data_IF_058602084364
#
_entry.id   IF_058602084364
#
_cell.length_a   1.000
_cell.length_b   1.000
_cell.length_c   1.000
_cell.angle_alpha   90.00
_cell.angle_beta   90.00
_cell.angle_gamma   90.00
#
_symmetry.space_group_name_H-M   'P 1'
#
loop_
_entity.id
_entity.type
_entity.pdbx_description
1 polymer ?
#
# COMPACT_ATOMS: atom_id res chain seq x y z
N UNK A 1 21.20 -0.91 -18.19
CA UNK A 1 19.60 -0.60 -18.51
C UNK A 1 18.43 -1.79 -18.52
N UNK A 2 17.68 -1.87 -17.71
CA UNK A 2 16.97 -2.72 -17.88
C UNK A 2 15.33 -2.27 -18.98
N UNK A 3 15.13 -3.51 -19.62
CA UNK A 3 14.21 -3.22 -20.84
C UNK A 3 13.11 -3.37 -19.55
N UNK A 4 11.97 -1.95 -19.26
CA UNK A 4 11.00 -2.41 -18.48
C UNK A 4 9.55 -3.71 -19.27
N UNK A 5 9.04 -3.87 -17.96
CA UNK A 5 8.71 -4.83 -18.47
C UNK A 5 7.04 -4.00 -19.13
N UNK A 6 6.83 -3.96 -20.82
CA UNK A 6 5.72 -3.63 -21.40
C UNK A 6 4.56 -4.55 -21.52
N UNK A 7 4.95 -6.03 -21.16
CA UNK A 7 4.21 -7.08 -21.63
C UNK A 7 2.84 -7.70 -21.13
N UNK A 8 2.97 -6.96 -19.70
CA UNK A 8 1.76 -7.58 -19.16
C UNK A 8 0.52 -6.83 -19.61
N UNK A 9 0.10 -7.27 -20.48
CA UNK A 9 -1.50 -6.57 -21.14
C UNK A 9 -2.24 -6.63 -19.69
N UNK A 10 -2.60 -5.27 -18.62
CA UNK A 10 -3.04 -5.26 -17.93
C UNK A 10 -5.00 -5.43 -18.21
N UNK A 11 -5.32 -6.40 -17.32
CA UNK A 11 -6.62 -6.65 -17.80
C UNK A 11 -7.92 -5.34 -17.82
N UNK A 12 -7.35 -3.94 -17.84
CA UNK A 12 -7.84 -2.57 -17.81
C UNK A 12 -8.15 -2.51 -16.25
N UNK A 13 -8.43 -3.54 -15.69
CA UNK A 13 -9.12 -3.24 -14.43
C UNK A 13 -8.03 -3.77 -12.99
N UNK A 14 -7.32 -4.77 -13.35
CA UNK A 14 -6.12 -5.13 -12.17
C UNK A 14 -4.77 -4.70 -12.43
N UNK A 15 -4.17 -3.43 -12.62
CA UNK A 15 -2.75 -3.18 -12.88
C UNK A 15 -2.14 -4.15 -11.83
N UNK A 16 -1.08 -4.62 -12.61
CA UNK A 16 -0.08 -5.74 -11.37
C UNK A 16 1.04 -5.29 -10.68
N UNK A 17 0.46 -4.44 -9.88
CA UNK A 17 1.19 -3.47 -8.93
C UNK A 17 2.25 -4.42 -8.16
N UNK A 18 1.75 -5.39 -7.99
CA UNK A 18 2.38 -6.33 -6.94
C UNK A 18 2.91 -8.05 -7.10
N UNK A 19 3.52 -7.49 -8.39
CA UNK A 19 3.57 -8.68 -9.25
C UNK A 19 5.41 -9.31 -9.61
N UNK A 20 6.50 -10.22 -9.09
CA UNK A 20 7.29 -10.39 -9.46
C UNK A 20 7.04 -11.69 -10.33
N UNK A 21 8.04 -11.57 -11.58
CA UNK A 21 8.19 -12.79 -12.42
C UNK A 21 9.98 -13.92 -12.61
N UNK A 22 9.39 -15.04 -11.64
CA UNK A 22 10.36 -15.86 -11.60
C UNK A 22 10.53 -17.46 -12.29
N UNK A 23 11.93 -17.20 -12.68
CA UNK A 23 11.95 -19.14 -12.78
C UNK A 23 11.72 -19.57 -11.71
N UNK A 24 10.34 -20.67 -12.00
CA UNK A 24 10.24 -21.88 -10.75
C UNK A 24 10.79 -23.20 -11.48
N UNK A 25 11.36 -24.04 -10.83
CA UNK A 25 11.06 -25.25 -10.51
C UNK A 25 10.08 -25.86 -10.42
N UNK A 26 10.05 -27.47 -10.60
CA UNK A 26 8.74 -28.28 -10.30
C UNK A 26 8.25 -28.07 -9.26
N UNK A 27 9.23 -28.19 -8.10
CA UNK A 27 8.85 -28.34 -6.65
C UNK A 27 8.20 -26.64 -6.18
N UNK A 28 8.84 -26.23 -6.12
CA UNK A 28 8.71 -24.87 -6.16
C UNK A 28 7.16 -24.34 -6.52
N UNK A 29 7.04 -24.43 -7.52
CA UNK A 29 5.66 -24.43 -8.00
C UNK A 29 4.62 -25.31 -7.58
N UNK A 30 4.82 -26.52 -7.48
CA UNK A 30 4.14 -27.64 -6.55
C UNK A 30 3.69 -26.97 -5.58
N UNK A 31 4.52 -26.74 -4.58
CA UNK A 31 4.26 -25.79 -3.14
C UNK A 31 2.97 -24.65 -3.53
N UNK A 32 3.75 -23.87 -4.54
CA UNK A 32 2.75 -23.10 -4.38
C UNK A 32 1.05 -23.20 -5.05
N UNK A 33 1.07 -23.74 -6.02
CA UNK A 33 -0.21 -25.04 -6.34
C UNK A 33 -1.11 -25.07 -5.13
N UNK A 34 -0.35 -25.87 -4.64
CA UNK A 34 -1.11 -26.32 -3.25
C UNK A 34 -1.61 -25.65 -2.35
N UNK A 35 -0.66 -24.04 -2.15
CA UNK A 35 -0.72 -23.74 -0.98
C UNK A 35 -1.97 -22.63 -1.39
N UNK A 36 -1.22 -21.43 -2.25
CA UNK A 36 -1.68 -20.47 -3.04
C UNK A 36 -2.07 -20.27 -4.27
N UNK A 37 -3.06 -21.06 -5.02
CA UNK A 37 -3.12 -21.25 -6.59
C UNK A 37 -3.67 -20.11 -6.93
N UNK A 38 -4.29 -19.16 -6.65
CA UNK A 38 -5.42 -18.08 -7.07
C UNK A 38 -4.16 -16.38 -7.24
N UNK A 39 -2.70 -17.07 -6.42
CA UNK A 39 -1.72 -15.79 -6.31
C UNK A 39 -0.67 -15.95 -7.10
N UNK A 40 -0.50 -17.28 -7.97
CA UNK A 40 0.32 -17.32 -9.53
C UNK A 40 0.06 -16.95 -10.27
N UNK A 41 -0.13 -16.86 -11.61
CA UNK A 41 0.27 -16.79 -13.08
C UNK A 41 1.37 -17.42 -13.84
N UNK A 42 1.15 -18.81 -14.18
CA UNK A 42 1.96 -19.58 -14.86
C UNK A 42 2.24 -19.06 -16.37
N UNK A 43 0.86 -18.11 -17.05
CA UNK A 43 0.63 -17.72 -18.69
C UNK A 43 1.65 -16.36 -18.52
N UNK A 44 2.79 -16.66 -18.77
CA UNK A 44 3.74 -15.07 -18.28
C UNK A 44 4.02 -15.17 -20.32
N UNK A 45 3.57 -13.72 -20.75
CA UNK A 45 4.35 -13.75 -22.19
C UNK A 45 5.70 -13.82 -22.33
N UNK A 46 5.98 -14.43 -23.20
CA UNK A 46 7.71 -14.88 -23.38
C UNK A 46 8.53 -13.29 -23.49
N UNK A 47 7.76 -12.25 -24.46
CA UNK A 47 8.12 -11.28 -24.41
C UNK A 47 8.64 -10.58 -22.74
N UNK A 48 7.89 -11.06 -21.84
CA UNK A 48 8.79 -10.73 -20.32
C UNK A 48 9.57 -11.61 -19.54
N UNK A 49 10.39 -10.63 -19.21
CA UNK A 49 11.82 -11.45 -18.73
C UNK A 49 11.61 -11.17 -17.23
N UNK A 50 12.19 -12.92 -16.85
CA UNK A 50 12.09 -12.99 -15.43
C UNK A 50 13.14 -12.04 -14.53
N UNK A 51 12.76 -11.79 -13.15
CA UNK A 51 13.67 -10.86 -12.62
C UNK A 51 15.07 -11.32 -12.37
N UNK A 52 15.25 -12.45 -12.46
CA UNK A 52 16.58 -13.43 -12.86
C UNK A 52 16.57 -14.72 -13.56
N UNK A 53 18.41 -15.09 -13.72
CA UNK A 53 18.63 -16.16 -14.46
C UNK A 53 17.79 -17.33 -13.86
N UNK A 54 17.38 -18.50 -14.90
CA UNK A 54 17.41 -19.56 -14.86
C UNK A 54 18.59 -20.33 -14.16
N UNK A 55 18.40 -21.18 -12.98
CA UNK A 55 19.55 -22.05 -12.39
C UNK A 55 20.26 -22.93 -13.85
N UNK A 56 20.96 -23.23 -13.81
CA UNK A 56 21.84 -23.66 -15.15
C UNK A 56 21.64 -25.21 -14.77
N UNK A 57 21.32 -25.69 -13.86
CA UNK A 57 20.97 -27.35 -13.79
C UNK A 57 19.82 -27.64 -13.38
N UNK A 58 18.36 -26.37 -13.17
CA UNK A 58 17.03 -27.72 -13.06
C UNK A 58 16.48 -26.70 -14.95
N UNK A 59 15.65 -27.57 -14.95
CA UNK A 59 14.21 -27.16 -15.99
C UNK A 59 13.72 -26.39 -15.06
N UNK A 60 13.21 -24.76 -15.54
CA UNK A 60 12.17 -24.11 -14.83
C UNK A 60 11.43 -23.31 -15.79
N UNK A 61 10.09 -22.67 -15.26
CA UNK A 61 9.34 -21.98 -15.60
C UNK A 61 8.98 -20.46 -15.83
N UNK A 62 8.79 -19.88 -16.40
CA UNK A 62 8.44 -18.52 -15.92
C UNK A 62 7.11 -18.76 -15.35
N UNK A 63 7.14 -17.63 -13.85
CA UNK A 63 5.81 -17.61 -13.18
C UNK A 63 5.70 -16.07 -12.69
N UNK A 64 4.68 -15.34 -13.43
CA UNK A 64 4.05 -14.06 -12.15
C UNK A 64 3.88 -14.53 -11.01
N UNK A 65 4.11 -14.25 -9.42
CA UNK A 65 3.64 -14.19 -8.50
C UNK A 65 3.58 -12.76 -7.74
N UNK A 66 2.58 -13.27 -7.10
CA UNK A 66 2.35 -11.60 -5.65
C UNK A 66 3.36 -11.64 -4.75
N UNK A 67 4.04 -10.55 -4.60
CA UNK A 67 5.57 -10.53 -4.03
C UNK A 67 5.55 -11.28 -2.83
N UNK A 68 4.72 -10.96 -1.92
CA UNK A 68 4.67 -11.56 -0.83
C UNK A 68 4.82 -13.38 -0.67
N UNK A 69 4.09 -14.28 -1.63
CA UNK A 69 4.62 -15.16 -1.91
C UNK A 69 6.16 -15.85 -1.30
N UNK A 70 7.10 -14.57 -1.97
CA UNK A 70 8.20 -14.77 -1.23
C UNK A 70 8.75 -15.10 0.01
N UNK A 71 7.68 -14.34 1.42
CA UNK A 71 7.59 -14.78 2.78
C UNK A 71 7.63 -16.03 2.80
N UNK A 72 7.18 -17.25 2.04
CA UNK A 72 6.59 -18.65 2.36
C UNK A 72 8.30 -19.17 1.85
N UNK A 73 8.69 -18.87 0.95
CA UNK A 73 9.93 -19.51 0.52
C UNK A 73 11.14 -19.26 1.49
N UNK A 74 11.15 -18.21 2.05
CA UNK A 74 12.10 -17.32 2.78
C UNK A 74 12.20 -18.38 4.10
N UNK A 75 10.58 -18.53 5.07
CA UNK A 75 9.95 -19.02 5.72
C UNK A 75 10.45 -20.81 5.90
N UNK A 76 9.89 -21.15 4.53
CA UNK A 76 10.81 -22.64 3.95
C UNK A 76 12.27 -22.88 3.69
N UNK A 77 12.97 -22.37 3.45
CA UNK A 77 14.26 -22.23 3.90
C UNK A 77 14.96 -21.86 4.97
N UNK A 78 14.32 -20.93 5.89
CA UNK A 78 14.34 -21.12 7.67
C UNK A 78 14.09 -22.42 8.09
N UNK A 79 12.98 -23.25 7.76
CA UNK A 79 12.90 -24.77 8.23
C UNK A 79 14.02 -25.60 7.42
N UNK A 80 14.44 -25.45 6.03
CA UNK A 80 15.63 -26.24 5.63
C UNK A 80 16.95 -26.49 6.12
N UNK A 81 17.12 -24.73 6.74
CA UNK A 81 18.49 -24.51 7.27
C UNK A 81 18.72 -25.51 8.51
N UNK A 82 17.35 -25.69 9.06
CA UNK A 82 17.34 -26.41 10.84
C UNK A 82 17.39 -25.53 11.67
N UNK A 83 16.86 -23.95 11.48
CA UNK A 83 17.13 -22.76 12.21
C UNK A 83 16.23 -23.07 13.64
N UNK A 84 15.79 -22.56 14.64
CA UNK A 84 15.35 -23.11 15.76
C UNK A 84 13.72 -22.96 15.64
N UNK A 85 13.67 -22.47 14.40
CA UNK A 85 11.60 -22.79 14.19
C UNK A 85 11.69 -23.59 13.16
N UNK A 86 10.10 -24.27 13.05
CA UNK A 86 9.80 -24.44 12.44
C UNK A 86 8.39 -23.85 12.15
N UNK A 87 8.20 -24.04 10.82
CA UNK A 87 7.10 -23.18 10.16
C UNK A 87 6.59 -24.72 9.14
N UNK A 88 4.89 -24.34 9.71
CA UNK A 88 3.67 -25.23 8.66
C UNK A 88 2.91 -24.30 8.07
N UNK A 89 2.57 -24.51 6.90
CA UNK A 89 1.83 -23.38 6.55
C UNK A 89 0.06 -24.67 5.77
N UNK A 90 -0.80 -23.18 6.15
CA UNK A 90 -2.27 -23.98 5.46
C UNK A 90 -2.33 -22.32 4.52
N UNK A 91 -3.14 -22.87 3.56
CA UNK A 91 -4.04 -21.96 3.43
C UNK A 91 -5.89 -22.01 3.05
N UNK A 92 -6.51 -20.73 3.02
CA UNK A 92 -7.77 -20.57 3.03
C UNK A 92 -7.79 -19.65 2.38
N UNK A 93 -9.19 -19.69 1.44
CA UNK A 93 -9.64 -18.77 0.46
C UNK A 93 -10.15 -17.60 1.53
N UNK A 94 -9.80 -16.21 0.97
CA UNK A 94 -10.31 -14.73 1.58
C UNK A 94 -11.70 -14.84 1.91
N UNK A 95 -12.46 -15.72 1.03
CA UNK A 95 -14.03 -15.99 1.67
C UNK A 95 -14.19 -16.46 2.65
N UNK A 96 -14.07 -17.75 3.12
CA UNK A 96 -13.69 -18.60 3.43
C UNK A 96 -13.34 -17.76 4.92
N UNK A 97 -12.27 -17.43 4.96
CA UNK A 97 -11.72 -16.47 5.95
C UNK A 97 -12.55 -15.69 6.54
N UNK A 98 -13.14 -14.69 5.64
CA UNK A 98 -14.30 -13.69 5.81
C UNK A 98 -15.45 -13.95 6.45
N UNK A 99 -15.85 -15.31 5.75
CA UNK A 99 -17.21 -15.67 6.38
C UNK A 99 -17.20 -17.00 7.64
N UNK A 100 -15.68 -17.30 7.79
CA UNK A 100 -15.47 -17.89 9.58
C UNK A 100 -15.91 -16.94 10.75
N UNK A 101 -15.14 -15.37 9.90
CA UNK A 101 -15.02 -14.67 11.37
C UNK A 101 -16.09 -14.11 11.23
N UNK A 102 -16.90 -13.48 10.40
CA UNK A 102 -18.44 -13.24 10.73
C UNK A 102 -19.40 -14.15 11.12
N UNK A 103 -19.18 -15.39 10.90
CA UNK A 103 -20.24 -16.15 11.18
C UNK A 103 -19.82 -17.43 11.93
N UNK A 104 -18.78 -17.75 12.83
CA UNK A 104 -17.79 -18.95 13.64
C UNK A 104 -18.75 -19.93 13.54
N UNK A 105 -19.78 -20.03 13.97
CA UNK A 105 -20.97 -21.24 14.87
C UNK A 105 -21.29 -21.72 13.43
N UNK A 106 -21.41 -21.18 12.25
CA UNK A 106 -21.80 -21.58 11.09
C UNK A 106 -20.99 -22.31 10.26
N UNK A 107 -19.82 -21.67 10.48
CA UNK A 107 -18.43 -21.58 9.55
C UNK A 107 -17.29 -22.30 10.38
N UNK A 108 -17.91 -23.00 11.63
CA UNK A 108 -16.88 -23.97 12.82
C UNK A 108 -15.64 -24.64 12.13
N UNK A 109 -15.73 -25.45 11.46
CA UNK A 109 -14.58 -26.18 11.31
C UNK A 109 -13.73 -24.83 10.58
N UNK A 110 -13.51 -24.02 9.13
CA UNK A 110 -13.06 -23.26 9.03
C UNK A 110 -12.33 -22.53 10.45
N UNK A 111 -13.19 -21.86 10.89
CA UNK A 111 -12.99 -21.31 12.07
C UNK A 111 -11.60 -21.42 13.22
N UNK A 112 -12.53 -23.34 13.62
CA UNK A 112 -11.46 -24.11 14.51
C UNK A 112 -9.66 -23.88 13.82
N UNK A 113 -9.80 -24.41 12.30
CA UNK A 113 -8.39 -24.57 11.50
C UNK A 113 -7.91 -22.74 11.80
N UNK A 114 -8.58 -21.80 12.05
CA UNK A 114 -7.59 -20.15 11.53
C UNK A 114 -7.30 -20.51 13.41
N UNK A 115 -7.86 -20.75 14.62
CA UNK A 115 -7.53 -20.87 15.40
C UNK A 115 -6.91 -22.02 15.84
N UNK A 116 -6.26 -22.45 15.36
CA UNK A 116 -5.17 -23.62 15.30
C UNK A 116 -3.77 -23.34 15.07
N UNK A 117 -3.38 -22.43 14.20
CA UNK A 117 -2.41 -21.69 13.59
C UNK A 117 -1.56 -20.83 14.79
N UNK A 118 -0.46 -20.73 14.46
CA UNK A 118 0.19 -19.54 15.29
C UNK A 118 0.55 -17.97 14.51
N UNK A 119 -0.09 -18.03 13.66
CA UNK A 119 0.13 -16.51 12.41
C UNK A 119 -0.77 -16.73 11.75
N UNK A 120 -2.06 -15.83 11.20
CA UNK A 120 -2.65 -15.54 10.12
C UNK A 120 -1.83 -14.06 9.52
N UNK A 121 -1.55 -14.81 8.04
CA UNK A 121 -0.30 -13.97 7.30
C UNK A 121 -1.87 -13.36 6.20
N UNK A 122 -1.62 -12.16 5.89
CA UNK A 122 -2.70 -11.26 4.79
C UNK A 122 -3.83 -10.87 5.47
N UNK A 123 -5.02 -11.15 7.15
CA UNK A 123 -5.40 -10.58 7.52
C UNK A 123 -7.17 -10.21 6.92
N UNK A 124 -7.27 -9.03 7.42
CA UNK A 124 -8.80 -8.42 6.55
C UNK A 124 -8.24 -7.02 5.80
N UNK A 125 -8.55 -7.55 4.85
CA UNK A 125 -7.99 -6.55 3.69
C UNK A 125 -9.30 -5.09 3.55
N UNK A 126 -9.50 -4.28 4.09
CA UNK A 126 -10.53 -3.43 4.55
C UNK A 126 -11.02 -2.70 3.79
N UNK A 127 -9.73 -2.17 3.03
CA UNK A 127 -9.88 -1.46 1.56
C UNK A 127 -10.10 -2.30 0.51
N UNK A 128 -10.46 -3.69 0.47
CA UNK A 128 -10.56 -4.53 -0.71
C UNK A 128 -11.98 -5.37 -0.23
N UNK A 129 -12.24 -4.73 0.82
CA UNK A 129 -13.65 -5.11 1.14
C UNK A 129 -14.82 -4.48 1.17
N UNK A 130 -14.22 -2.96 1.29
CA UNK A 130 -15.41 -1.76 1.29
C UNK A 130 -15.19 -1.88 -0.57
N UNK A 131 -14.07 -1.45 -1.09
CA UNK A 131 -14.20 -1.49 -3.18
C UNK A 131 -15.25 -2.33 -3.52
N UNK A 132 -15.24 -3.51 -2.85
CA UNK A 132 -16.28 -4.35 -3.60
C UNK A 132 -18.02 -3.83 -3.19
N UNK A 133 -17.84 -3.49 -2.06
CA UNK A 133 -19.52 -2.92 -2.13
C UNK A 133 -20.19 -2.04 -2.49
N UNK A 134 -18.76 -0.85 -3.01
CA UNK A 134 -18.46 -0.19 -3.54
C UNK A 134 -19.50 -0.01 -5.48
N UNK A 135 -18.43 -1.05 -5.81
CA UNK A 135 -18.68 -1.64 -7.51
C UNK A 135 -20.20 -2.39 -6.83
N UNK A 136 -20.47 -3.04 -6.32
CA UNK A 136 -21.84 -3.86 -6.25
C UNK A 136 -23.27 -2.87 -6.15
N UNK A 137 -22.66 -1.83 -5.48
CA UNK A 137 -23.83 -1.00 -5.01
C UNK A 137 -24.11 -0.37 -6.56
N UNK A 138 -23.00 -0.11 -6.96
CA UNK A 138 -23.05 0.81 -8.09
C UNK A 138 -23.95 -0.15 -9.67
N UNK A 139 -23.27 -1.38 -9.32
CA UNK A 139 -24.20 -2.05 -10.58
C UNK A 139 -25.37 -2.21 -10.37
N UNK A 140 -25.83 -2.26 -9.14
CA UNK A 140 -27.42 -2.37 -8.99
C UNK A 140 -28.01 -0.85 -9.15
N UNK A 141 -27.72 -0.16 -8.69
CA UNK A 141 -27.90 1.56 -9.14
C UNK A 141 -28.09 2.78 -10.88
N UNK A 142 -27.59 1.55 -11.53
CA UNK A 142 -26.83 1.57 -12.80
C UNK A 142 -27.32 0.62 -13.52
N UNK A 143 -28.04 0.25 -13.87
CA UNK A 143 -28.92 -0.98 -15.10
C UNK A 143 -27.40 -1.07 -16.02
N UNK A 144 -26.62 0.42 -16.42
CA UNK A 144 -26.24 0.34 -17.79
C UNK A 144 -24.94 0.10 -17.69
N UNK A 145 -24.38 -0.36 -16.08
CA UNK A 145 -23.50 -1.17 -15.89
C UNK A 145 -23.27 -2.76 -16.16
N UNK A 146 -23.40 -2.75 -17.43
CA UNK A 146 -23.61 -4.27 -17.62
C UNK A 146 -22.20 -5.20 -17.57
N UNK A 147 -21.23 -4.61 -17.12
CA UNK A 147 -19.92 -5.27 -17.45
C UNK A 147 -19.06 -5.71 -16.31
N UNK A 148 -20.17 -6.07 -14.22
CA UNK A 148 -19.76 -6.88 -13.60
C UNK A 148 -19.85 -8.35 -14.39
N UNK A 149 -18.63 -9.25 -14.77
CA UNK A 149 -19.22 -10.46 -15.72
C UNK A 149 -20.06 -11.23 -14.52
N UNK A 150 -20.72 -11.92 -14.61
CA UNK A 150 -21.54 -13.13 -14.01
C UNK A 150 -20.88 -13.59 -13.36
N UNK A 151 -19.21 -13.83 -13.41
CA UNK A 151 -18.56 -14.85 -12.79
C UNK A 151 -17.68 -14.38 -11.41
N UNK A 152 -17.88 -12.76 -11.33
CA UNK A 152 -17.34 -12.22 -9.70
C UNK A 152 -18.53 -12.03 -8.98
N UNK A 153 -18.68 -13.11 -8.73
CA UNK A 153 -19.51 -13.62 -7.76
C UNK A 153 -19.54 -12.44 -6.82
N UNK A 154 -20.67 -12.02 -6.39
CA UNK A 154 -20.90 -11.42 -4.77
C UNK A 154 -20.76 -11.43 -3.66
N UNK A 155 -20.18 -12.70 -3.25
CA UNK A 155 -20.48 -13.32 -2.07
C UNK A 155 -19.07 -13.11 -1.69
N UNK A 156 -18.08 -12.09 -1.99
CA UNK A 156 -16.89 -11.88 -1.11
C UNK A 156 -16.98 -10.47 -0.42
N UNK A 157 -18.15 -10.04 0.31
CA UNK A 157 -18.52 -8.35 0.61
C UNK A 157 -19.01 -8.79 2.25
N UNK A 158 -18.15 -7.99 3.17
CA UNK A 158 -18.67 -7.22 4.07
C UNK A 158 -20.14 -6.53 3.54
N UNK A 159 -21.31 -7.17 3.83
CA UNK A 159 -22.49 -6.84 2.87
C UNK A 159 -23.23 -5.31 3.28
N UNK A 160 -22.75 -5.65 5.02
CA UNK A 160 -23.16 -3.96 5.91
C UNK A 160 -22.54 -3.99 6.71
N UNK A 161 -23.10 -2.73 8.17
CA UNK A 161 -21.84 -2.49 9.06
C UNK A 161 -22.52 -3.81 10.33
N UNK A 162 -23.19 -4.18 10.48
CA UNK A 162 -23.29 -5.21 11.32
C UNK A 162 -22.42 -6.30 10.80
N UNK A 163 -22.09 -6.96 9.88
CA UNK A 163 -21.22 -7.61 9.22
C UNK A 163 -19.63 -7.33 9.24
N UNK A 164 -19.63 -5.65 9.43
CA UNK A 164 -17.97 -5.59 9.85
C UNK A 164 -17.65 -5.87 11.38
N UNK A 165 -18.96 -5.09 12.08
CA UNK A 165 -19.21 -5.60 13.59
C UNK A 165 -18.70 -6.76 14.13
N UNK A 166 -19.45 -7.81 12.71
CA UNK A 166 -19.10 -9.01 13.18
C UNK A 166 -17.84 -9.90 12.60
N UNK A 167 -17.18 -8.97 11.55
CA UNK A 167 -16.29 -9.36 11.16
C UNK A 167 -14.94 -9.00 12.33
N UNK A 168 -15.03 -7.93 12.64
CA UNK A 168 -14.08 -7.48 13.34
C UNK A 168 -14.54 -8.78 15.08
N UNK A 169 -15.49 -8.64 15.79
CA UNK A 169 -15.73 -9.79 16.74
C UNK A 169 -14.94 -11.25 16.25
N UNK A 170 -15.17 -11.43 15.40
CA UNK A 170 -14.19 -12.68 14.88
C UNK A 170 -13.64 -12.91 14.80
N UNK A 171 -12.47 -11.59 14.31
CA UNK A 171 -10.90 -11.78 14.84
C UNK A 171 -10.18 -11.41 15.93
N UNK A 172 -10.92 -10.96 16.69
CA UNK A 172 -11.18 -10.46 18.19
C UNK A 172 -10.92 -12.33 18.89
N UNK A 173 -11.99 -12.63 18.72
CA UNK A 173 -12.04 -14.88 19.37
C UNK A 173 -10.90 -15.59 18.44
N UNK A 174 -10.46 -15.08 17.75
CA UNK A 174 -8.98 -15.63 17.14
C UNK A 174 -8.30 -15.26 17.67
N UNK A 175 -7.52 -14.01 17.80
CA UNK A 175 -6.50 -13.25 18.54
C UNK A 175 -6.80 -13.68 20.43
N UNK A 176 -7.94 -13.66 20.53
CA UNK A 176 -8.41 -14.69 22.17
C UNK A 176 -7.59 -16.18 21.89
N UNK A 177 -7.87 -16.67 20.93
CA UNK A 177 -7.48 -18.12 20.97
C UNK A 177 -5.24 -17.90 20.87
N UNK A 178 -5.08 -17.22 21.19
CA UNK A 178 -3.53 -16.99 20.70
C UNK A 178 -3.04 -16.97 19.61
N UNK A 179 -3.91 -16.50 18.74
CA UNK A 179 -3.30 -16.58 17.23
C UNK A 179 -2.47 -15.32 16.62
N UNK A 180 -1.65 -14.94 16.43
CA UNK A 180 -1.52 -13.49 15.61
C UNK A 180 -2.01 -13.32 14.21
N UNK A 181 -2.25 -12.73 14.31
CA UNK A 181 -2.80 -11.90 12.86
C UNK A 181 -1.91 -10.55 12.08
N UNK A 182 -1.60 -10.61 10.94
CA UNK A 182 -0.69 -9.49 10.73
C UNK A 182 -1.11 -9.29 9.51
N UNK A 183 -1.68 -8.31 9.02
CA UNK A 183 -1.64 -6.55 10.30
C UNK A 183 -2.82 -7.29 11.46
N UNK A 184 -2.60 -6.95 12.50
CA UNK A 184 -3.27 -7.05 13.53
C UNK A 184 -4.37 -5.99 13.51
N UNK A 185 -5.57 -6.83 14.38
CA UNK A 185 -7.26 -6.23 14.21
C UNK A 185 -7.16 -4.35 14.24
N UNK A 186 -6.69 -4.34 15.40
CA UNK A 186 -6.61 -2.97 16.10
C UNK A 186 -6.05 -2.00 15.07
N UNK A 187 -4.61 -3.00 14.47
CA UNK A 187 -3.76 -1.69 14.09
C UNK A 187 -4.65 -1.82 12.48
N UNK A 188 -5.41 -2.64 12.01
CA UNK A 188 -5.52 -2.60 10.50
C UNK A 188 -7.19 -1.62 10.71
N UNK A 189 -7.41 -1.25 11.96
CA UNK A 189 -9.02 -0.33 12.40
C UNK A 189 -7.98 0.92 12.53
N UNK A 190 -7.53 1.12 12.80
CA UNK A 190 -6.71 2.14 13.82
C UNK A 190 -5.68 2.75 12.38
N UNK A 191 -4.67 1.95 12.05
CA UNK A 191 -3.75 2.56 11.17
C UNK A 191 -4.21 2.46 9.94
N UNK A 192 -5.06 1.59 8.93
CA UNK A 192 -5.21 1.47 8.46
C UNK A 192 -6.51 2.60 7.87
N UNK A 193 -7.17 3.66 8.86
CA UNK A 193 -7.66 4.64 8.69
C UNK A 193 -6.93 5.99 8.49
N UNK A 194 -6.79 6.28 7.05
CA UNK A 194 -6.13 7.77 6.47
C UNK A 194 -6.48 8.92 7.44
N UNK A 195 -7.64 9.17 7.75
CA UNK A 195 -7.87 10.33 8.43
C UNK A 195 -7.55 10.67 9.94
N UNK A 196 -7.44 8.88 10.92
CA UNK A 196 -6.46 9.25 11.92
C UNK A 196 -4.73 9.02 11.56
N UNK A 197 -4.21 8.62 10.43
CA UNK A 197 -3.11 8.36 10.67
C UNK A 197 -2.75 10.04 9.83
N UNK A 198 -3.60 10.62 9.26
CA UNK A 198 -3.01 12.45 8.69
C UNK A 198 -3.19 12.74 10.24
N UNK A 199 -4.27 12.70 11.34
CA UNK A 199 -3.98 13.65 12.56
C UNK A 199 -2.93 13.31 13.12
N UNK A 200 -2.22 12.06 13.14
CA UNK A 200 -1.29 11.88 13.99
C UNK A 200 -0.14 12.63 13.24
N UNK A 201 0.26 12.36 12.17
CA UNK A 201 0.99 12.71 11.08
C UNK A 201 0.88 14.50 11.78
N UNK A 202 -0.23 15.18 11.59
CA UNK A 202 -0.27 16.79 11.91
C UNK A 202 0.73 17.16 13.27
N UNK A 203 -0.04 16.07 14.30
CA UNK A 203 0.47 16.03 15.46
C UNK A 203 1.76 15.78 15.45
N UNK A 204 2.58 15.14 14.88
CA UNK A 204 4.22 14.93 14.58
C UNK A 204 4.75 15.91 14.48
N UNK A 205 4.08 16.50 13.05
CA UNK A 205 4.48 17.95 12.54
C UNK A 205 4.06 18.97 13.34
N UNK A 206 3.55 19.60 14.52
CA UNK A 206 3.27 20.28 15.05
C UNK A 206 4.35 19.98 16.29
N UNK A 207 4.39 19.10 16.38
CA UNK A 207 5.35 18.63 17.91
C UNK A 207 6.68 19.10 17.45
N UNK A 208 7.28 18.63 15.97
CA UNK A 208 8.67 18.40 15.16
C UNK A 208 9.02 19.88 14.43
N UNK A 209 8.06 20.89 14.60
CA UNK A 209 8.12 22.02 13.50
C UNK A 209 8.22 21.62 12.32
N UNK A 210 7.68 20.66 12.09
CA UNK A 210 8.07 20.37 10.74
C UNK A 210 6.86 20.99 9.84
N UNK A 211 7.28 21.06 8.71
CA UNK A 211 6.45 21.95 7.16
C UNK A 211 5.36 20.25 7.12
N UNK A 212 3.87 21.18 6.45
CA UNK A 212 2.93 19.58 5.93
C UNK A 212 2.11 20.40 5.43
N UNK A 213 1.48 19.73 4.66
CA UNK A 213 0.88 20.59 3.76
C UNK A 213 -0.63 20.08 4.09
N UNK A 214 -1.56 21.26 4.49
CA UNK A 214 -2.62 21.36 5.29
C UNK A 214 -3.57 20.16 4.90
N UNK A 215 -3.94 19.32 5.79
CA UNK A 215 -5.37 18.59 6.15
C UNK A 215 -6.04 19.09 6.83
N UNK A 216 -7.59 18.68 6.19
CA UNK A 216 -9.19 18.71 7.03
C UNK A 216 -9.71 17.82 6.47
N UNK A 217 -10.91 17.37 7.54
CA UNK A 217 -11.61 16.34 8.05
C UNK A 217 -12.79 16.69 6.38
N UNK A 218 -13.17 15.86 5.97
CA UNK A 218 -14.23 16.29 4.91
C UNK A 218 -15.36 14.96 4.89
N UNK A 219 -16.27 16.20 5.34
CA UNK A 219 -17.61 15.34 4.79
C UNK A 219 -17.57 15.04 3.40
N UNK A 220 -18.45 14.09 3.40
CA UNK A 220 -18.92 12.72 2.02
C UNK A 220 -20.41 14.16 1.53
N UNK A 221 -20.51 14.78 2.19
CA UNK A 221 -21.28 16.19 1.51
C UNK A 221 -20.96 17.44 1.08
N UNK A 222 -19.38 17.42 1.99
CA UNK A 222 -18.72 18.78 1.25
C UNK A 222 -18.70 19.41 -0.10
N UNK A 223 -18.56 20.41 -0.41
CA UNK A 223 -18.20 20.99 -1.29
C UNK A 223 -16.82 21.01 -1.30
N UNK A 224 -16.17 20.76 -2.69
CA UNK A 224 -14.95 20.38 -2.77
C UNK A 224 -13.77 21.50 -2.89
N UNK A 225 -13.22 22.27 -1.93
CA UNK A 225 -12.28 23.09 -1.74
C UNK A 225 -11.64 22.93 -3.07
N UNK A 226 -11.04 24.08 -3.63
CA UNK A 226 -10.17 24.14 -4.72
C UNK A 226 -8.32 23.49 -4.16
N UNK A 227 -7.97 23.21 -5.34
CA UNK A 227 -6.28 22.79 -5.27
C UNK A 227 -6.23 21.57 -4.40
N UNK A 228 -7.16 20.64 -4.21
CA UNK A 228 -7.12 19.85 -2.73
C UNK A 228 -7.15 18.01 -3.52
N UNK A 229 -6.15 17.35 -2.63
CA UNK A 229 -6.31 15.92 -2.91
C UNK A 229 -7.56 15.43 -2.02
N UNK A 230 -8.31 14.19 -2.34
CA UNK A 230 -9.53 13.69 -1.64
C UNK A 230 -8.89 12.43 -1.21
N UNK A 231 -8.76 12.18 0.05
CA UNK A 231 -8.88 10.60 0.04
C UNK A 231 -9.96 10.14 1.19
N UNK A 232 -10.24 9.06 0.68
CA UNK A 232 -11.03 7.86 1.67
C UNK A 232 -9.94 7.35 2.60
N UNK A 233 -10.89 7.27 3.68
CA UNK A 233 -10.02 6.46 4.94
C UNK A 233 -9.51 5.27 4.37
N UNK A 234 -10.12 4.11 4.44
CA UNK A 234 -9.81 2.98 4.16
C UNK A 234 -10.38 2.69 2.54
N UNK A 235 -9.13 2.88 1.76
CA UNK A 235 -8.80 2.77 0.65
C UNK A 235 -7.39 2.32 0.02
N UNK A 236 -7.41 1.76 -0.96
CA UNK A 236 -5.96 1.28 -1.72
C UNK A 236 -6.00 1.89 -3.00
N UNK A 237 -4.93 2.15 -3.71
CA UNK A 237 -4.89 2.00 -5.07
C UNK A 237 -5.40 2.87 -5.99
N UNK A 238 -5.41 4.22 -4.99
CA UNK A 238 -5.41 5.32 -5.64
C UNK A 238 -7.59 5.10 -5.69
N UNK A 239 -8.18 3.94 -5.56
CA UNK A 239 -9.85 3.56 -5.89
C UNK A 239 -10.87 4.68 -5.60
N UNK A 240 -10.27 5.42 -4.19
CA UNK A 240 -11.13 6.84 -3.54
C UNK A 240 -10.28 7.86 -3.64
N UNK A 241 -9.15 8.88 -4.37
CA UNK A 241 -8.87 9.55 -4.66
C UNK A 241 -9.48 10.53 -6.05
N UNK A 242 -9.52 11.54 -5.57
CA UNK A 242 -10.03 13.01 -6.25
C UNK A 242 -8.76 14.22 -5.94
N UNK A 243 -8.41 14.59 -7.18
CA UNK A 243 -7.96 15.63 -7.32
C UNK A 243 -8.87 16.89 -7.99
N UNK A 244 -8.38 18.23 -6.81
CA UNK A 244 -9.70 19.53 -7.59
C UNK A 244 -8.12 19.95 -7.92
N UNK A 245 -7.55 20.45 -8.88
CA UNK A 245 -6.95 21.28 -9.62
C UNK A 245 -6.81 22.66 -10.12
N UNK A 246 -8.42 23.17 -10.49
CA UNK A 246 -8.73 24.76 -10.77
C UNK A 246 -10.45 24.54 -10.31
N UNK A 247 -10.83 26.38 -11.32
CA UNK A 247 -11.75 26.22 -10.36
C UNK A 247 -12.80 25.62 -11.50
N UNK A 248 -13.43 24.70 -11.15
CA UNK A 248 -14.82 23.97 -11.20
C UNK A 248 -15.12 22.90 -11.42
N UNK A 249 -14.11 22.09 -11.55
CA UNK A 249 -14.04 20.69 -12.24
C UNK A 249 -13.38 19.65 -11.51
N UNK A 250 -13.80 19.15 -10.58
CA UNK A 250 -13.05 17.62 -9.92
C UNK A 250 -12.64 16.66 -10.82
N UNK A 251 -11.54 16.33 -10.80
CA UNK A 251 -11.41 15.46 -11.43
C UNK A 251 -11.16 13.99 -10.53
N UNK A 252 -11.71 13.15 -10.64
CA UNK A 252 -11.64 11.29 -10.04
C UNK A 252 -10.22 11.05 -10.86
N UNK A 253 -9.28 10.80 -9.94
CA UNK A 253 -8.38 9.57 -10.62
C UNK A 253 -9.20 8.57 -10.80
N UNK A 254 -9.98 8.21 -12.06
CA UNK A 254 -10.22 7.32 -12.20
C UNK A 254 -9.52 6.47 -13.19
N UNK A 255 -9.20 5.17 -12.67
CA UNK A 255 -8.57 4.44 -13.80
C UNK A 255 -7.14 4.85 -15.00
N UNK A 256 -5.83 4.96 -14.29
CA UNK A 256 -4.65 5.53 -14.79
C UNK A 256 -4.48 3.97 -15.92
N UNK A 257 -5.37 2.47 -15.55
CA UNK A 257 -4.96 1.45 -15.90
C UNK A 257 -5.00 1.24 -17.67
N UNK A 258 -5.52 2.42 -18.85
CA UNK A 258 -5.96 2.15 -19.87
C UNK A 258 -5.47 3.64 -20.07
N UNK A 259 -6.31 4.38 -19.87
CA UNK A 259 -6.98 5.87 -20.98
C UNK A 259 -6.81 6.87 -19.93
N UNK A 260 -6.13 8.21 -20.30
CA UNK A 260 -5.39 9.23 -19.54
C UNK A 260 -6.69 9.83 -18.76
N UNK A 261 -6.43 10.12 -17.59
CA UNK A 261 -7.24 11.35 -16.64
C UNK A 261 -8.60 11.59 -17.31
N UNK A 262 -9.73 11.27 -17.65
CA UNK A 262 -10.46 11.17 -18.57
C UNK A 262 -10.92 12.65 -17.40
N UNK A 263 -10.68 13.70 -17.64
CA UNK A 263 -11.54 14.70 -17.08
C UNK A 263 -12.96 15.00 -17.60
N UNK A 264 -13.79 14.51 -16.90
CA UNK A 264 -14.90 14.67 -17.30
C UNK A 264 -15.38 15.81 -16.65
N UNK A 265 -15.90 17.23 -18.04
CA UNK A 265 -16.10 18.10 -17.64
C UNK A 265 -17.79 18.01 -17.93
N UNK A 266 -18.49 17.72 -17.08
CA UNK A 266 -19.60 17.22 -16.97
C UNK A 266 -20.23 19.00 -16.32
N UNK A 267 -20.51 19.35 -17.43
CA UNK A 267 -21.13 20.83 -16.92
C UNK A 267 -22.05 21.01 -16.52
N UNK A 268 -23.21 20.09 -15.99
CA UNK A 268 -24.37 20.32 -15.85
C UNK A 268 -25.18 19.38 -14.84
N UNK A 269 -24.22 18.34 -14.05
CA UNK A 269 -24.54 17.75 -12.92
C UNK A 269 -24.22 18.39 -11.74
N UNK A 270 -25.25 18.47 -10.41
CA UNK A 270 -25.13 18.70 -9.40
C UNK A 270 -23.79 18.01 -9.02
N UNK A 271 -22.69 18.24 -8.62
CA UNK A 271 -20.71 17.31 -8.61
C UNK A 271 -21.45 16.67 -7.69
N UNK A 272 -21.22 15.21 -7.59
CA UNK A 272 -22.07 14.26 -6.82
C UNK A 272 -20.91 14.67 -5.38
N UNK A 273 -21.70 14.99 -4.17
CA UNK A 273 -20.99 14.09 -3.52
C UNK A 273 -20.76 12.59 -3.33
N UNK A 274 -19.54 12.62 -2.31
CA UNK A 274 -18.47 12.32 -2.56
C UNK A 274 -18.41 10.59 -3.15
N UNK A 275 -18.77 10.31 -4.25
CA UNK A 275 -19.21 8.63 -4.39
C UNK A 275 -20.66 8.58 -4.01
N UNK A 276 -21.06 7.36 -4.33
CA UNK A 276 -21.92 6.79 -3.96
C UNK A 276 -22.09 5.98 -2.30
N UNK A 277 -22.67 6.42 -1.55
CA UNK A 277 -23.12 5.88 -0.09
C UNK A 277 -22.39 4.15 0.25
N UNK A 278 -21.79 4.14 0.77
CA UNK A 278 -21.31 2.51 0.80
C UNK A 278 -21.95 2.00 2.01
N UNK A 279 -23.07 2.37 2.94
CA UNK A 279 -23.83 1.84 3.38
C UNK A 279 -22.75 1.47 5.12
N UNK A 280 -21.69 1.98 5.01
CA UNK A 280 -21.04 1.91 5.96
C UNK A 280 -20.55 3.56 6.70
N UNK A 281 -21.03 3.80 7.98
CA UNK A 281 -20.66 5.18 8.69
C UNK A 281 -19.30 5.22 8.72
N UNK A 282 -18.43 4.58 9.02
CA UNK A 282 -16.80 4.55 9.09
C UNK A 282 -16.35 5.21 7.76
N UNK A 283 -16.95 4.37 6.48
CA UNK A 283 -16.64 4.75 5.12
C UNK A 283 -17.15 6.00 4.58
N UNK A 284 -18.20 6.31 5.06
CA UNK A 284 -19.02 7.60 4.40
C UNK A 284 -18.66 8.45 5.00
N UNK A 285 -17.99 8.65 6.44
CA UNK A 285 -17.76 9.91 7.03
C UNK A 285 -16.55 9.86 6.71
N UNK A 286 -15.50 8.97 6.36
CA UNK A 286 -13.95 9.10 6.80
C UNK A 286 -13.45 9.56 5.77
N UNK A 287 -13.52 10.76 5.47
CA UNK A 287 -12.83 11.76 4.29
C UNK A 287 -11.82 12.35 4.66
N UNK A 288 -10.58 13.26 4.01
CA UNK A 288 -9.69 13.93 4.00
C UNK A 288 -9.70 14.71 2.94
N UNK A 289 -9.62 15.89 3.11
CA UNK A 289 -8.92 16.70 2.20
C UNK A 289 -7.43 17.02 2.40
N UNK A 290 -6.66 17.20 1.54
CA UNK A 290 -5.12 18.03 1.49
C UNK A 290 -4.61 18.53 0.67
N UNK A 291 -3.85 19.55 0.77
CA UNK A 291 -3.53 20.82 -0.32
C UNK A 291 -2.82 19.94 -1.47
N UNK A 292 -3.60 20.16 -2.61
CA UNK A 292 -2.56 19.58 -3.60
C UNK A 292 -1.52 20.20 -3.99
N UNK A 293 -0.03 19.36 -3.64
CA UNK A 293 0.99 19.45 -3.68
C UNK A 293 1.65 19.07 -5.49
N UNK A 294 2.12 20.74 -6.34
CA UNK A 294 2.55 20.33 -7.68
C UNK A 294 3.83 19.35 -7.60
N UNK A 295 4.32 19.41 -6.69
CA UNK A 295 5.65 18.72 -6.69
C UNK A 295 6.22 17.19 -7.17
N UNK A 296 4.76 16.60 -6.21
CA UNK A 296 4.81 15.18 -6.52
C UNK A 296 4.38 14.66 -8.17
N UNK A 297 4.05 16.17 -9.07
CA UNK A 297 3.56 15.49 -10.28
C UNK A 297 5.05 16.02 -11.22
N UNK A 298 5.53 16.63 -10.65
CA UNK A 298 7.40 17.04 -11.74
C UNK A 298 7.90 15.66 -11.61
N UNK A 299 8.79 15.17 -12.63
CA UNK A 299 9.31 13.89 -13.11
C UNK A 299 11.00 14.10 -12.22
N UNK A 300 11.10 15.07 -11.58
CA UNK A 300 12.42 15.42 -11.02
C UNK A 300 11.84 14.98 -9.48
N UNK A 301 11.03 15.10 -9.09
CA UNK A 301 10.32 15.11 -7.45
C UNK A 301 9.86 13.60 -7.18
N UNK A 302 8.62 13.64 -7.62
CA UNK A 302 7.94 12.53 -7.50
C UNK A 302 7.76 12.59 -6.13
N UNK A 303 7.22 11.19 -5.81
CA UNK A 303 7.21 10.45 -4.25
C UNK A 303 8.28 9.67 -4.40
N UNK A 304 8.94 9.86 -2.78
CA UNK A 304 9.94 9.05 -2.55
C UNK A 304 9.15 8.17 -1.48
N UNK A 305 9.06 6.37 -2.07
CA UNK A 305 8.77 5.28 -1.38
C UNK A 305 10.24 4.91 -0.58
N UNK A 306 9.98 4.61 0.79
CA UNK A 306 10.68 4.46 1.99
C UNK A 306 10.22 3.15 2.29
N UNK A 307 11.08 2.04 2.55
CA UNK A 307 10.74 1.05 3.18
C UNK A 307 11.34 0.98 4.72
N UNK A 308 10.91 0.51 5.75
CA UNK A 308 11.55 0.54 7.16
C UNK A 308 10.91 -0.94 7.28
N UNK A 309 11.90 -1.75 7.42
CA UNK A 309 12.03 -3.10 8.14
C UNK A 309 13.00 -3.49 9.59
N UNK A 310 11.89 -3.63 10.29
CA UNK A 310 12.53 -4.08 12.13
C UNK A 310 12.77 -2.86 12.62
N UNK A 311 12.05 -1.19 12.01
CA UNK A 311 12.85 0.45 12.43
C UNK A 311 14.00 0.18 11.81
N UNK A 312 14.32 0.17 10.89
CA UNK A 312 15.78 0.56 9.86
C UNK A 312 14.94 0.98 8.13
N UNK A 313 15.45 1.88 7.29
CA UNK A 313 15.43 2.29 6.63
C UNK A 313 16.20 0.73 5.80
N UNK A 314 15.31 0.19 4.60
CA UNK A 314 16.18 -0.77 4.06
C UNK A 314 16.48 -0.25 2.42
N UNK A 315 15.54 0.52 2.20
CA UNK A 315 15.51 1.20 0.71
C UNK A 315 14.64 2.26 0.32
N UNK A 316 14.80 2.78 -0.48
CA UNK A 316 14.49 4.07 -1.26
C UNK A 316 14.14 4.12 -2.69
N UNK A 317 13.09 4.26 -3.01
CA UNK A 317 12.60 4.53 -4.53
C UNK A 317 12.20 5.84 -4.48
N UNK A 318 12.60 6.43 -5.41
CA UNK A 318 11.88 7.36 -6.29
C UNK A 318 10.68 7.02 -7.30
N UNK A 319 9.76 7.12 -7.09
CA UNK A 319 8.49 7.23 -8.27
C UNK A 319 8.08 8.85 -8.63
N UNK A 320 8.01 8.69 -9.88
CA UNK A 320 8.13 9.95 -10.87
C UNK A 320 7.61 9.76 -11.86
N UNK A 321 6.24 10.83 -12.50
CA UNK A 321 5.76 10.71 -13.42
C UNK A 321 6.58 10.89 -14.83
N UNK A 322 6.01 10.23 -15.93
CA UNK A 322 7.21 10.27 -16.91
C UNK A 322 7.43 12.08 -17.79
N UNK A 323 8.32 12.12 -18.01
CA UNK A 323 8.29 13.31 -19.03
C UNK A 323 7.50 13.57 -19.91
N UNK A 324 6.70 14.91 -20.30
CA UNK A 324 5.70 15.30 -21.46
C UNK A 324 5.71 15.07 -22.52
N UNK A 325 6.79 15.13 -23.07
CA UNK A 325 7.25 14.57 -24.26
C UNK A 325 7.70 12.92 -24.72
N UNK A 326 7.93 12.42 -23.82
CA UNK A 326 7.38 10.88 -23.68
C UNK A 326 6.51 10.22 -24.28
N UNK A 327 5.50 10.66 -24.43
CA UNK A 327 3.82 10.60 -23.90
C UNK A 327 3.57 9.73 -25.56
N UNK A 328 3.91 9.85 -26.24
CA UNK A 328 3.84 8.81 -27.87
C UNK A 328 4.33 7.01 -27.72
N UNK A 329 4.77 7.24 -26.82
CA UNK A 329 4.89 5.65 -25.86
C UNK A 329 3.86 5.03 -25.21
N UNK A 330 2.65 5.02 -25.98
CA UNK A 330 1.38 3.94 -25.10
C UNK A 330 1.53 3.97 -23.80
N UNK A 331 0.63 4.78 -22.88
CA UNK A 331 -0.55 4.55 -22.15
C UNK A 331 -0.32 3.58 -20.75
N UNK A 332 0.61 3.18 -20.42
CA UNK A 332 0.72 2.32 -19.25
C UNK A 332 1.71 2.73 -18.36
N UNK A 333 1.25 3.28 -17.00
CA UNK A 333 2.20 3.44 -16.04
C UNK A 333 3.31 4.06 -16.29
N UNK A 334 3.20 6.03 -16.30
CA UNK A 334 4.50 6.61 -16.39
C UNK A 334 4.93 7.32 -15.40
N UNK A 335 5.47 6.03 -14.65
CA UNK A 335 6.47 6.38 -13.43
C UNK A 335 7.81 5.75 -13.58
N UNK A 336 8.75 6.67 -13.84
CA UNK A 336 10.20 6.15 -13.92
C UNK A 336 10.61 5.85 -11.89
N UNK A 337 11.34 5.49 -12.01
CA UNK A 337 12.03 4.96 -10.67
C UNK A 337 13.75 5.18 -11.33
N UNK A 338 13.98 6.19 -9.61
CA UNK A 338 15.39 6.16 -9.31
C UNK A 338 15.72 5.52 -8.39
N UNK A 339 17.27 5.82 -7.68
CA UNK A 339 17.97 5.04 -6.79
C UNK A 339 18.55 6.72 -6.37
N UNK A 340 18.12 7.37 -5.54
CA UNK A 340 19.22 8.59 -4.49
C UNK A 340 17.71 9.28 -3.89
N UNK A 341 18.18 9.78 -3.02
CA UNK A 341 17.94 11.59 -2.91
C UNK A 341 18.47 12.50 -2.58
N UNK A 342 17.45 13.63 -3.26
CA UNK A 342 18.41 15.05 -3.49
C UNK A 342 18.11 15.53 -2.05
N UNK A 343 19.29 16.32 -1.75
CA UNK A 343 19.45 17.10 -0.30
C UNK A 343 18.47 17.88 -0.35
N UNK A 344 17.67 18.95 0.30
CA UNK A 344 16.42 19.71 0.48
C UNK A 344 17.21 21.10 0.29
N UNK A 345 18.12 21.19 1.41
CA UNK A 345 19.21 22.63 1.29
C UNK A 345 19.80 22.79 -0.27
N UNK A 346 20.08 21.83 -0.43
CA UNK A 346 21.36 22.49 -1.76
C UNK A 346 19.83 22.89 -2.99
N UNK A 347 18.77 21.70 -2.85
CA UNK A 347 17.74 22.04 -4.09
C UNK A 347 17.06 23.47 -3.56
N UNK A 348 17.00 24.51 -2.27
CA UNK A 348 16.94 25.34 -2.12
C UNK A 348 17.83 26.21 -2.52
N UNK A 349 19.25 26.37 -1.88
CA UNK A 349 20.12 27.39 -2.89
C UNK A 349 20.28 27.20 -4.05
N UNK A 350 19.74 26.67 -4.87
CA UNK A 350 20.16 26.54 -6.36
C UNK A 350 18.93 27.22 -6.85
N UNK A 351 17.01 26.30 -6.61
CA UNK A 351 15.93 26.72 -7.01
C UNK A 351 16.05 28.42 -7.24
N UNK A 352 16.28 29.36 -6.18
CA UNK A 352 16.12 30.92 -6.45
C UNK A 352 16.98 31.37 -7.68
N UNK A 353 18.06 30.75 -8.01
CA UNK A 353 18.63 30.97 -9.35
C UNK A 353 17.67 30.62 -10.58
N UNK A 354 16.76 29.53 -10.74
CA UNK A 354 16.76 28.70 -11.69
C UNK A 354 14.84 29.68 -11.88
N UNK A 355 14.67 30.66 -12.75
CA UNK A 355 12.80 31.02 -12.79
C UNK A 355 12.51 30.00 -13.75
N UNK A 356 13.12 29.14 -14.49
CA UNK A 356 12.20 28.32 -15.60
C UNK A 356 12.38 26.90 -15.30
N UNK A 357 11.77 25.79 -15.50
CA UNK A 357 11.40 24.47 -14.99
C UNK A 357 12.56 23.88 -15.92
N UNK A 358 12.81 24.16 -16.96
CA UNK A 358 14.08 23.82 -17.98
C UNK A 358 15.43 23.63 -17.11
N UNK A 359 15.90 24.51 -16.32
CA UNK A 359 17.16 24.50 -15.33
C UNK A 359 16.99 23.67 -14.44
N UNK A 360 15.93 23.16 -14.01
CA UNK A 360 15.61 22.23 -12.98
C UNK A 360 15.46 20.93 -13.85
N UNK A 361 15.53 20.66 -14.70
CA UNK A 361 16.00 19.59 -15.52
C UNK A 361 16.91 19.00 -15.26
N UNK A 362 18.14 20.01 -15.61
CA UNK A 362 19.71 19.79 -15.53
C UNK A 362 19.78 19.40 -14.11
N UNK A 363 19.13 20.35 -13.03
CA UNK A 363 19.64 19.60 -11.37
C UNK A 363 18.96 18.45 -11.19
N UNK A 364 17.95 17.57 -11.68
CA UNK A 364 17.72 16.51 -11.48
C UNK A 364 18.01 14.85 -12.41
N UNK A 365 19.08 15.79 -13.76
CA UNK A 365 20.17 15.01 -14.12
C UNK A 365 21.42 15.25 -14.02
N UNK A 366 21.24 15.88 -12.99
CA UNK A 366 23.06 16.84 -12.70
C UNK A 366 23.85 15.64 -11.89
N UNK A 367 25.38 15.27 -12.80
CA UNK A 367 25.90 14.18 -11.83
C UNK A 367 26.01 15.17 -10.12
N UNK A 368 25.68 15.07 -8.98
CA UNK A 368 25.60 15.39 -7.89
C UNK A 368 26.82 14.73 -7.16
N UNK A 369 27.91 15.25 -6.10
CA UNK A 369 29.19 14.81 -5.95
C UNK A 369 28.22 13.53 -5.14
N UNK A 370 29.48 12.40 -5.04
CA UNK A 370 28.67 11.81 -3.59
C UNK A 370 28.72 12.10 -3.03
N UNK A 371 29.07 12.85 -2.25
CA UNK A 371 29.00 13.59 -0.68
C UNK A 371 27.79 14.36 -0.91
N UNK A 372 27.58 14.92 -1.89
CA UNK A 372 26.27 15.81 -1.76
C UNK A 372 24.87 14.65 -1.83
N UNK A 373 24.91 13.23 -2.62
CA UNK A 373 23.67 12.21 -2.29
C UNK A 373 23.70 11.87 -1.28
N UNK A 374 24.85 11.90 -0.33
CA UNK A 374 25.07 10.96 0.87
C UNK A 374 24.37 12.25 1.89
N UNK A 375 24.75 13.29 2.30
CA UNK A 375 23.99 14.41 2.68
C UNK A 375 22.62 14.41 2.55
N UNK A 376 21.74 14.50 1.88
CA UNK A 376 20.57 14.42 1.32
C UNK A 376 20.31 13.02 1.80
N UNK A 377 20.49 11.77 1.16
CA UNK A 377 20.52 10.54 2.01
C UNK A 377 19.97 10.54 3.58
N UNK A 378 21.32 10.98 4.06
CA UNK A 378 21.22 10.93 5.54
C UNK A 378 20.40 11.95 6.00
N UNK A 379 19.80 13.08 5.35
CA UNK A 379 18.91 14.20 6.03
C UNK A 379 17.29 13.80 5.53
N UNK A 380 17.13 12.70 4.47
CA UNK A 380 15.90 12.12 4.57
C UNK A 380 15.74 10.68 5.33
N UNK A 381 17.15 9.89 6.24
CA UNK A 381 17.09 9.19 6.72
C UNK A 381 16.25 9.45 8.25
N UNK A 382 17.22 10.49 8.72
CA UNK A 382 16.88 11.11 10.24
C UNK A 382 15.40 12.24 10.34
N UNK A 383 14.80 12.81 8.88
CA UNK A 383 13.94 13.03 8.84
C UNK A 383 12.40 11.61 9.26
N UNK A 384 12.52 10.77 8.36
CA UNK A 384 11.89 10.05 8.44
C UNK A 384 11.78 8.56 9.69
N UNK A 385 12.99 8.58 10.31
CA UNK A 385 13.62 7.74 11.20
C UNK A 385 12.65 8.35 12.33
N UNK A 386 12.33 9.77 12.44
CA UNK A 386 12.39 10.33 13.44
C UNK A 386 10.65 10.30 13.22
N UNK A 387 9.73 10.48 12.41
CA UNK A 387 8.72 10.60 12.12
C UNK A 387 8.51 8.97 12.35
N UNK A 388 8.61 8.14 12.54
CA UNK A 388 8.84 6.96 12.70
C UNK A 388 8.14 6.52 13.87
N UNK A 389 9.67 6.31 14.75
CA UNK A 389 9.60 6.60 16.23
C UNK A 389 8.37 7.47 16.67
N UNK A 390 8.21 8.52 16.65
CA UNK A 390 6.80 9.07 16.98
C UNK A 390 5.77 8.54 16.90
N UNK A 391 5.16 8.06 15.37
CA UNK A 391 4.21 7.58 14.91
C UNK A 391 4.29 6.12 15.31
N UNK A 392 5.45 5.11 15.90
CA UNK A 392 5.01 4.48 16.76
C UNK A 392 4.86 4.39 18.26
N UNK A 393 5.35 5.20 18.57
CA UNK A 393 4.89 5.58 20.32
C UNK A 393 3.41 6.25 20.33
N UNK A 394 2.61 6.74 19.30
CA UNK A 394 1.37 7.31 19.07
C UNK A 394 1.01 6.10 18.64
N UNK A 395 1.22 5.23 17.93
CA UNK A 395 0.11 3.98 17.97
C UNK A 395 -0.03 3.08 19.10
N UNK A 396 1.35 2.51 19.76
CA UNK A 396 1.28 1.82 20.93
C UNK A 396 0.47 2.38 21.95
N UNK A 397 0.48 3.67 22.17
CA UNK A 397 -0.38 4.45 23.15
C UNK A 397 -1.70 4.26 22.61
N UNK A 398 -2.35 4.60 21.10
CA UNK A 398 -3.76 3.96 20.84
C UNK A 398 -3.94 2.63 21.14
N UNK A 399 -3.20 2.29 20.84
CA UNK A 399 -3.18 0.42 21.30
C UNK A 399 -3.09 -0.11 22.33
N UNK A 400 -2.83 0.53 23.03
CA UNK A 400 -3.16 0.26 24.81
C UNK A 400 -1.75 -0.74 24.72
N UNK A 401 -0.99 -0.29 24.41
CA UNK A 401 0.56 -0.76 24.45
C UNK A 401 1.08 -2.14 23.50
N UNK A 402 0.21 -2.56 22.72
CA UNK A 402 0.01 -3.56 21.62
C UNK A 402 1.31 -3.19 20.86
N UNK A 403 2.20 -3.84 19.79
CA UNK A 403 2.81 -3.72 18.88
C UNK A 403 2.25 -3.17 17.64
N UNK A 404 2.52 -2.06 17.23
CA UNK A 404 2.27 -1.84 15.79
C UNK A 404 2.76 -2.44 14.77
N UNK A 405 1.90 -2.81 13.93
CA UNK A 405 2.45 -3.76 12.79
C UNK A 405 4.04 -2.80 11.89
N UNK A 406 3.76 -1.38 11.83
CA UNK A 406 5.04 -0.58 11.42
C UNK A 406 6.21 -0.83 12.39
N UNK A 407 5.98 -1.73 13.30
CA UNK A 407 7.61 -1.96 13.70
C UNK A 407 8.25 -3.10 13.18
N UNK A 408 7.14 -3.85 12.67
CA UNK A 408 7.71 -5.17 11.82
C UNK A 408 8.20 -4.35 10.41
N UNK A 409 7.27 -3.98 8.99
CA UNK A 409 6.93 -3.55 8.37
C UNK A 409 6.70 -2.29 8.21
N UNK A 410 6.88 -1.28 7.21
CA UNK A 410 5.63 -0.12 7.10
C UNK A 410 6.67 0.52 5.74
N UNK A 411 6.11 1.45 4.81
CA UNK A 411 6.66 1.84 4.02
C UNK A 411 5.78 3.10 4.05
N UNK A 412 7.19 4.38 4.09
CA UNK A 412 6.30 5.88 4.31
C UNK A 412 6.79 6.19 2.85
N UNK A 413 5.40 6.74 2.22
CA UNK A 413 5.72 7.90 1.45
C UNK A 413 5.68 9.01 1.74
N UNK A 414 7.16 9.69 1.16
CA UNK A 414 7.88 11.06 1.23
C UNK A 414 7.10 11.96 0.14
N UNK A 415 6.74 13.20 0.06
CA UNK A 415 6.51 13.74 -0.64
C UNK A 415 7.54 15.11 -0.60
N UNK A 416 8.01 16.12 -1.04
CA UNK A 416 8.75 17.08 -1.22
C UNK A 416 7.85 18.49 -0.99
N UNK A 417 7.82 19.85 -0.37
CA UNK A 417 6.99 20.79 -0.43
C UNK A 417 8.13 21.77 -0.50
N UNK A 418 7.34 22.81 -1.27
CA UNK A 418 8.40 24.28 -1.34
C UNK A 418 7.93 25.34 0.07
N UNK A 419 9.03 25.51 1.06
CA UNK A 419 8.85 26.69 2.30
C UNK A 419 8.78 27.63 1.12
N UNK A 420 9.11 28.92 2.51
CA UNK A 420 9.85 30.14 2.00
C UNK A 420 11.24 29.96 1.61
N UNK A 421 11.69 29.77 2.35
CA UNK A 421 13.38 29.75 2.52
C UNK A 421 13.86 28.48 2.38
N UNK A 422 13.18 27.14 2.15
CA UNK A 422 13.42 26.07 1.78
C UNK A 422 12.86 24.81 1.11
N UNK A 423 12.87 23.71 1.18
CA UNK A 423 12.34 22.80 0.66
C UNK A 423 12.39 21.76 2.09
N UNK A 424 11.18 20.91 2.43
CA UNK A 424 10.55 20.35 3.69
C UNK A 424 10.39 18.64 3.01
N UNK A 425 10.88 18.31 3.47
CA UNK A 425 9.73 16.61 3.63
C UNK A 425 8.76 16.43 4.27
N UNK A 426 7.70 15.58 4.02
CA UNK A 426 6.61 15.00 4.53
C UNK A 426 5.92 14.14 4.20
N UNK A 427 5.81 13.39 5.22
CA UNK A 427 5.13 12.04 4.66
C UNK A 427 3.61 12.22 4.43
N UNK A 428 3.10 11.93 3.18
CA UNK A 428 1.81 11.51 2.48
C UNK A 428 1.30 10.82 3.19
N UNK A 429 1.50 9.65 3.19
CA UNK A 429 0.93 7.91 3.16
C UNK A 429 1.87 7.21 4.23
N UNK A 430 1.24 6.22 4.48
CA UNK A 430 2.10 5.03 5.62
C UNK A 430 1.68 3.62 5.54
N UNK A 431 1.98 2.61 3.98
CA UNK A 431 1.99 1.70 4.19
C UNK A 431 2.35 0.79 4.72
N UNK A 432 1.02 -0.66 4.98
CA UNK A 432 1.56 -1.64 6.21
C UNK A 432 0.85 -2.53 6.05
N UNK A 433 1.36 -3.94 6.37
CA UNK A 433 0.74 -5.20 5.73
C UNK A 433 1.26 -5.70 4.47
N UNK A 434 0.68 -6.88 3.91
CA UNK A 434 1.01 -7.15 2.90
C UNK A 434 0.17 -6.70 1.99
N UNK A 435 -0.86 -6.00 2.21
CA UNK A 435 -1.39 -5.19 0.59
C UNK A 435 -0.21 -4.21 0.39
N UNK A 436 0.98 -3.86 1.31
CA UNK A 436 2.00 -2.89 0.86
C UNK A 436 2.95 -3.60 -0.84
N UNK A 437 3.11 -2.56 -1.16
CA UNK A 437 3.56 -3.04 -2.64
C UNK A 437 4.93 -2.71 -2.75
N UNK A 438 5.41 -3.81 -2.85
CA UNK A 438 7.25 -3.73 -2.98
C UNK A 438 8.11 -3.32 -4.08
N UNK A 439 7.10 -3.20 -4.97
CA UNK A 439 8.09 -2.47 -6.31
C UNK A 439 9.22 -4.08 -7.04
N UNK A 440 9.18 -4.79 -6.36
CA UNK A 440 9.74 -6.03 -7.16
C UNK A 440 9.72 -5.97 -8.61
N UNK A 441 8.83 -6.11 -8.81
CA UNK A 441 8.98 -5.72 -10.65
C UNK A 441 10.04 -4.45 -10.81
N UNK A 442 10.46 -3.91 -10.59
CA UNK A 442 11.09 -2.86 -10.24
C UNK A 442 13.05 -3.20 -9.77
N UNK A 443 12.50 -3.64 -8.62
CA UNK A 443 13.90 -3.89 -7.32
C UNK A 443 13.72 -5.39 -6.73
N UNK A 444 13.74 -6.57 -7.24
CA UNK A 444 13.20 -8.12 -7.02
C UNK A 444 14.29 -8.07 -5.68
N UNK A 445 15.10 -7.85 -6.15
CA UNK A 445 16.51 -8.13 -5.12
C UNK A 445 16.53 -7.32 -3.60
N UNK A 446 16.12 -6.06 -3.89
CA UNK A 446 15.66 -5.38 -2.82
C UNK A 446 14.28 -5.40 -2.01
N UNK A 447 13.09 -5.79 -2.60
CA UNK A 447 11.90 -5.97 -2.13
C UNK A 447 12.08 -7.77 -1.33
N UNK A 448 12.40 -8.67 -2.21
CA UNK A 448 13.25 -10.07 -1.49
C UNK A 448 13.92 -9.78 -0.63
N UNK A 449 14.97 -9.21 0.00
CA UNK A 449 15.92 -9.11 0.80
C UNK A 449 15.03 -8.29 1.85
N UNK A 450 13.76 -7.48 1.78
CA UNK A 450 13.05 -6.73 2.98
C UNK A 450 12.07 -7.99 3.48
N UNK A 451 11.45 -8.48 2.32
CA UNK A 451 10.84 -9.85 2.96
C UNK A 451 11.19 -11.01 3.48
N UNK A 452 12.42 -11.18 3.35
CA UNK A 452 13.26 -12.27 3.90
C UNK A 452 13.64 -11.78 5.67
N UNK A 453 14.14 -10.31 5.57
CA UNK A 453 14.14 -9.73 6.67
C UNK A 453 12.56 -10.11 7.59
N UNK A 454 11.54 -9.56 7.15
CA UNK A 454 10.46 -9.65 7.84
C UNK A 454 10.20 -11.40 8.10
N UNK A 455 11.01 -11.91 7.08
CA UNK A 455 10.71 -13.81 7.97
C UNK A 455 11.65 -14.02 9.16
N UNK A 456 12.78 -13.75 8.91
CA UNK A 456 13.47 -13.75 10.23
C UNK A 456 12.77 -13.32 11.49
N UNK A 457 12.32 -11.72 11.10
CA UNK A 457 11.98 -11.30 12.53
C UNK A 457 10.02 -12.13 12.86
N UNK A 458 9.75 -12.68 12.25
CA UNK A 458 8.48 -13.10 12.36
C UNK A 458 7.90 -13.91 13.69
N UNK A 459 9.44 -14.83 14.04
CA UNK A 459 9.34 -15.42 15.02
C UNK A 459 9.20 -14.71 16.58
N UNK A 460 9.89 -13.73 16.62
CA UNK A 460 10.21 -12.94 17.50
C UNK A 460 9.29 -12.27 17.65
N UNK A 461 8.48 -11.58 16.44
CA UNK A 461 7.05 -10.63 16.51
C UNK A 461 6.38 -11.40 17.07
N UNK A 462 5.84 -12.96 16.82
CA UNK A 462 4.85 -13.59 17.38
C UNK A 462 5.00 -13.69 18.96
N UNK A 463 6.00 -14.32 19.09
CA UNK A 463 6.34 -14.28 20.53
C UNK A 463 6.16 -12.86 21.52
N UNK A 464 6.50 -11.81 20.76
CA UNK A 464 6.24 -10.63 21.91
C UNK A 464 4.70 -10.08 21.40
N UNK A 465 3.50 -10.83 20.92
CA UNK A 465 2.21 -10.69 21.04
C UNK A 465 2.09 -11.17 21.71
N UNK A 466 2.60 -12.32 21.58
CA UNK A 466 1.49 -13.67 22.72
C UNK A 466 1.71 -13.15 23.80
N UNK A 467 2.84 -12.21 24.38
CA UNK A 467 3.16 -12.30 25.65
C UNK A 467 2.76 -10.97 26.23
N UNK A 468 1.74 -10.22 25.15
CA UNK A 468 0.90 -8.83 25.40
C UNK A 468 -0.68 -9.85 26.14
N UNK A 469 -0.64 -8.48 27.23
CA UNK A 469 -2.12 -9.43 28.38
C UNK A 469 -3.32 -9.28 26.56
N UNK A 470 -4.24 -9.91 27.08
CA UNK A 470 -5.44 -9.99 26.08
C UNK A 470 -6.38 -8.64 26.40
N UNK A 471 -6.33 -7.65 25.65
CA UNK A 471 -7.44 -6.57 26.03
C UNK A 471 -8.92 -7.04 25.90
N UNK A 472 -10.00 -6.75 27.01
CA UNK A 472 -11.30 -7.32 27.04
C UNK A 472 -11.34 -6.71 25.45
N UNK A 473 -12.75 -7.56 25.23
CA UNK A 473 -13.45 -6.81 23.70
C UNK A 473 -14.07 -5.46 24.12
N UNK A 474 -14.34 -4.52 25.30
CA UNK A 474 -15.39 -3.64 25.98
C UNK A 474 -14.18 -2.36 25.70
N UNK A 475 -13.20 -2.54 25.61
CA UNK A 475 -11.75 -1.30 25.79
C UNK A 475 -11.47 -0.78 24.54
N UNK A 476 -12.10 -0.87 23.06
CA UNK A 476 -11.18 -0.43 21.87
C UNK A 476 -12.13 0.62 20.46
N UNK A 477 -13.66 0.18 21.11
CA UNK A 477 -14.97 0.47 20.03
C UNK A 477 -15.25 1.69 20.40
#
# INVERSE_FOLDING_TARGET
>A
MAQSMTGFKDDGQYGALFVGVHHMDDEQLQFLRELAPSMINEQVPEEVNPDGDPPSHKHTQKVAIWEWLQLLFAMKAMNDANEACRFSFASMSYNRYVQALINPKTNRRDFDAICQVDLVFGGPALNENFRRVVLYLRARLQPSYTHISSNSDPEYCVPNENALYDLIAGLRLVEQSNVVIFPGTLSTLYGGNKVQLHKNLDDIALRRDHARPRTVHADHNAALSHKSVYKRSYSARSDAVYVNTVDGIPTRTQDTTSRGVTSHSSSQAPAPAYGVSTGFELLDHGWLAQTHLPLLKMYQFGELRVWIVGGKISRVIQTCPLPADEHDTTGLFSEFVRHGCPPTKWAFEHASALKDGAAWGQFASGHHTPQIMEEGRKELEDFVLTVYRDLVAIEREALMGHISDIELMCRFDVGIMKGTDSFHYYVSEVERSPTTCMWGWYDWAGASADINTVARMMPDWIARHRALPHIGAEGVL
#
